data_IF_570549948952
#
_entry.id   IF_570549948952
#
_cell.length_a   1.000
_cell.length_b   1.000
_cell.length_c   1.000
_cell.angle_alpha   90.00
_cell.angle_beta   90.00
_cell.angle_gamma   90.00
#
_symmetry.space_group_name_H-M   'P 1'
#
loop_
_entity.id
_entity.type
_entity.pdbx_description
1 polymer ?
#
# COMPACT_ATOMS: atom_id res chain seq x y z
N UNK A 1 11.52 -0.41 5.58
CA UNK A 1 10.13 -0.74 4.81
C UNK A 1 8.88 0.07 5.18
N UNK A 2 7.94 0.70 4.87
CA UNK A 2 6.71 1.26 5.52
C UNK A 2 5.85 0.04 5.07
N UNK A 3 5.41 -1.19 5.42
CA UNK A 3 5.01 -2.35 5.47
C UNK A 3 3.12 -1.58 6.24
N UNK A 4 2.80 -0.11 5.90
CA UNK A 4 1.69 0.30 6.56
C UNK A 4 0.93 1.29 5.77
N UNK A 5 1.25 1.47 4.80
CA UNK A 5 0.90 2.38 3.60
C UNK A 5 0.03 2.09 3.36
N UNK A 6 -0.65 0.30 3.07
CA UNK A 6 -1.37 0.01 2.40
C UNK A 6 -2.72 -0.34 3.11
N UNK A 7 -2.67 0.03 4.44
CA UNK A 7 -3.09 0.29 5.88
C UNK A 7 -4.11 1.80 5.61
N UNK A 8 -4.02 2.66 4.43
CA UNK A 8 -4.75 3.57 4.33
C UNK A 8 -6.19 3.47 4.68
N UNK A 9 -7.03 1.81 4.47
CA UNK A 9 -8.05 2.12 4.26
C UNK A 9 -8.29 1.76 5.83
N UNK A 10 -9.80 1.85 6.95
CA UNK A 10 -9.65 1.82 8.01
C UNK A 10 -10.28 0.10 7.61
N UNK A 11 -10.15 -0.36 8.70
CA UNK A 11 -11.41 -1.52 8.52
C UNK A 11 -13.04 -1.41 8.31
N UNK A 12 -13.28 -2.19 7.61
CA UNK A 12 -14.49 -2.47 6.58
C UNK A 12 -15.99 -2.17 7.83
N UNK A 13 -16.17 -0.95 7.73
CA UNK A 13 -17.84 -0.56 8.66
C UNK A 13 -18.55 -1.46 8.66
N UNK A 14 -19.38 -1.32 9.73
CA UNK A 14 -21.07 -2.23 9.59
C UNK A 14 -21.49 -1.77 7.89
N UNK A 15 -21.41 -0.43 8.09
CA UNK A 15 -22.14 0.34 7.13
C UNK A 15 -21.51 0.11 5.39
N UNK A 16 -20.22 -0.08 5.47
CA UNK A 16 -19.57 -0.33 3.85
C UNK A 16 -19.22 -1.35 3.75
N UNK A 17 -19.06 -2.65 4.83
CA UNK A 17 -19.71 -4.14 4.26
C UNK A 17 -21.23 -4.49 3.62
N UNK A 18 -22.38 -3.72 3.93
CA UNK A 18 -23.26 -3.76 3.23
C UNK A 18 -23.84 -3.23 1.61
N UNK A 19 -22.68 -2.25 1.42
CA UNK A 19 -22.39 -2.02 -0.04
C UNK A 19 -21.70 -3.19 -1.63
N UNK A 20 -22.20 -3.33 -2.56
CA UNK A 20 -21.36 -4.32 -3.35
C UNK A 20 -20.32 -4.40 -3.74
N UNK A 21 -19.36 -3.17 -2.93
CA UNK A 21 -18.14 -3.24 -2.87
C UNK A 21 -17.40 -3.83 -1.32
N UNK A 22 -18.12 -4.07 -0.29
CA UNK A 22 -18.14 -4.38 1.14
C UNK A 22 -17.09 -5.49 0.76
N UNK A 23 -17.25 -6.74 0.39
CA UNK A 23 -16.24 -8.04 0.37
C UNK A 23 -15.07 -7.69 -0.39
N UNK A 24 -15.23 -6.82 -1.28
CA UNK A 24 -13.92 -6.72 -1.90
C UNK A 24 -12.83 -5.40 -0.94
N UNK A 25 -13.22 -4.84 -0.67
CA UNK A 25 -12.88 -3.86 0.53
C UNK A 25 -12.11 -4.98 1.92
N UNK A 26 -13.30 -5.89 2.03
CA UNK A 26 -12.88 -6.77 3.27
C UNK A 26 -11.43 -7.79 2.54
N UNK A 27 -11.50 -8.65 1.41
CA UNK A 27 -10.86 -9.02 0.52
C UNK A 27 -8.95 -8.31 0.99
N UNK A 28 -9.10 -6.94 0.33
CA UNK A 28 -8.32 -6.48 0.16
C UNK A 28 -7.72 -5.56 1.71
N UNK A 29 -8.62 -5.83 2.55
CA UNK A 29 -8.10 -5.26 3.92
C UNK A 29 -7.27 -6.85 4.86
N UNK A 30 -7.80 -7.76 4.39
CA UNK A 30 -7.49 -9.01 4.89
C UNK A 30 -6.34 -9.18 4.26
N UNK A 31 -5.73 -8.78 3.17
CA UNK A 31 -4.54 -8.91 2.15
C UNK A 31 -3.26 -8.35 3.00
N UNK A 32 -3.37 -7.32 3.19
CA UNK A 32 -2.83 -6.03 3.57
C UNK A 32 -2.25 -6.68 5.16
N UNK A 33 -2.52 -6.69 6.06
CA UNK A 33 -2.47 -7.30 7.35
C UNK A 33 -1.83 -8.40 7.20
N UNK A 34 -2.26 -9.50 6.02
CA UNK A 34 -1.38 -10.68 5.81
C UNK A 34 0.07 -10.03 5.33
N UNK A 35 0.27 -8.83 4.32
CA UNK A 35 1.33 -8.02 3.98
C UNK A 35 2.43 -7.85 5.46
N UNK A 36 0.97 -6.92 6.33
CA UNK A 36 1.91 -6.45 7.56
C UNK A 36 2.61 -7.50 8.62
N UNK A 37 1.65 -8.34 8.34
CA UNK A 37 2.32 -9.54 9.36
C UNK A 37 3.31 -10.31 8.83
N UNK A 38 3.16 -10.61 7.83
CA UNK A 38 5.21 -11.33 7.09
C UNK A 38 6.09 -10.28 7.86
N UNK A 39 5.88 -8.92 6.80
CA UNK A 39 6.92 -7.95 7.39
C UNK A 39 7.42 -7.89 8.87
N UNK A 40 6.98 -8.12 9.89
CA UNK A 40 7.25 -7.85 11.06
C UNK A 40 7.69 -8.96 11.23
N UNK A 41 7.54 -10.07 10.96
CA UNK A 41 8.36 -11.45 10.96
C UNK A 41 9.72 -11.15 10.19
N UNK A 42 9.76 -11.00 8.65
CA UNK A 42 10.94 -10.81 8.13
C UNK A 42 11.85 -9.60 8.95
N UNK A 43 11.39 -8.60 8.97
CA UNK A 43 12.59 -7.25 9.87
C UNK A 43 12.89 -7.87 10.49
N UNK A 44 13.21 -8.71 12.07
CA UNK A 44 13.99 -9.44 12.56
C UNK A 44 14.56 -9.84 12.18
N UNK A 45 14.23 -11.09 10.91
CA UNK A 45 14.99 -12.51 10.41
C UNK A 45 16.37 -11.74 9.46
N UNK A 46 15.95 -10.81 9.08
CA UNK A 46 17.43 -10.38 8.14
C UNK A 46 17.00 -9.21 8.86
N UNK A 47 17.51 -8.80 10.04
CA UNK A 47 18.06 -7.84 10.93
C UNK A 47 17.22 -6.08 10.39
N UNK A 48 16.45 -6.07 9.53
CA UNK A 48 16.10 -4.93 9.00
C UNK A 48 15.58 -3.83 10.26
N UNK A 49 16.07 -2.70 10.02
CA UNK A 49 15.71 -2.29 11.44
C UNK A 49 13.81 -1.00 10.72
N UNK A 50 12.75 -1.27 11.19
CA UNK A 50 11.58 -0.05 11.11
C UNK A 50 12.02 1.36 10.94
N UNK A 51 11.69 2.19 10.30
CA UNK A 51 11.78 3.25 10.58
C UNK A 51 11.28 4.10 11.85
N UNK A 52 12.11 4.89 12.14
CA UNK A 52 10.69 5.44 13.71
C UNK A 52 9.88 6.28 13.42
N UNK A 53 9.62 6.50 11.90
CA UNK A 53 8.34 7.09 11.58
C UNK A 53 6.90 6.60 11.68
N UNK A 54 7.30 5.28 11.93
CA UNK A 54 5.84 4.67 11.83
C UNK A 54 4.29 4.97 12.52
N UNK A 55 4.69 4.96 13.36
CA UNK A 55 3.69 6.35 14.33
C UNK A 55 3.01 7.69 13.67
N UNK A 56 3.97 8.00 12.53
CA UNK A 56 3.13 9.46 12.01
C UNK A 56 2.43 8.90 10.77
N UNK A 57 3.48 8.21 10.23
CA UNK A 57 3.01 7.47 8.97
C UNK A 57 1.61 6.19 9.44
N UNK A 58 1.28 5.91 10.38
CA UNK A 58 0.16 5.20 10.52
C UNK A 58 -1.11 6.44 10.76
N UNK A 59 -0.91 7.44 11.33
CA UNK A 59 -1.97 8.41 11.72
C UNK A 59 -2.57 9.24 10.74
N UNK A 60 -1.14 9.21 9.50
CA UNK A 60 -1.30 9.90 8.35
C UNK A 60 -2.31 9.00 7.16
N UNK A 61 -1.42 7.65 7.46
CA UNK A 61 -2.95 6.64 6.14
C UNK A 61 -3.62 6.81 6.61
N UNK A 62 -4.29 6.27 8.37
CA UNK A 62 -5.62 6.38 8.36
C UNK A 62 -6.44 7.86 8.19
N UNK A 63 -5.84 9.26 8.22
CA UNK A 63 -6.50 10.11 8.10
C UNK A 63 -6.81 10.80 6.53
N UNK A 64 -5.88 10.43 5.59
CA UNK A 64 -5.94 10.13 4.27
C UNK A 64 -6.92 8.73 4.35
N UNK A 65 -7.38 7.66 4.20
CA UNK A 65 -8.10 7.05 3.83
C UNK A 65 -9.49 7.58 4.16
N UNK A 66 -9.56 7.65 5.73
CA UNK A 66 -11.13 8.62 5.98
C UNK A 66 -11.27 9.82 5.56
N UNK A 67 -10.05 11.00 5.18
CA UNK A 67 -10.73 11.75 4.50
C UNK A 67 -11.17 11.50 2.88
N UNK A 68 -10.33 10.81 2.14
CA UNK A 68 -10.63 10.17 1.08
C UNK A 68 -12.35 9.75 0.67
N UNK A 69 -12.55 8.55 1.62
CA UNK A 69 -14.05 8.05 2.02
C UNK A 69 -15.07 9.01 2.15
N UNK A 70 -15.00 10.05 3.21
CA UNK A 70 -15.56 11.45 3.09
C UNK A 70 -15.96 12.54 2.40
N UNK A 71 -14.91 12.00 1.38
CA UNK A 71 -15.36 12.97 -0.18
C UNK A 71 -15.78 12.19 -1.22
N UNK A 72 -16.34 10.69 -1.20
CA UNK A 72 -17.20 9.77 -1.93
C UNK A 72 -16.06 8.75 -1.71
N UNK A 73 -17.05 7.77 -2.64
CA UNK A 73 -16.36 6.25 -3.31
C UNK A 73 -15.08 6.58 -4.32
N UNK A 74 -15.19 7.04 -5.21
CA UNK A 74 -14.58 7.42 -6.40
C UNK A 74 -13.55 8.05 -5.80
N UNK A 75 -13.23 9.10 -5.03
CA UNK A 75 -11.62 9.51 -4.12
C UNK A 75 -11.72 8.50 -3.16
N UNK A 76 -12.05 7.60 -3.03
CA UNK A 76 -11.41 7.09 -2.49
C UNK A 76 -10.63 6.03 -2.93
N UNK A 77 -11.40 5.40 -4.49
CA UNK A 77 -10.64 4.98 -5.27
C UNK A 77 -9.64 5.12 -5.55
N UNK A 78 -9.58 6.64 -6.08
CA UNK A 78 -8.76 6.70 -6.31
C UNK A 78 -7.32 6.90 -5.25
N UNK A 79 -7.78 7.67 -4.54
CA UNK A 79 -6.51 7.22 -3.07
C UNK A 79 -5.87 6.31 -3.36
N UNK A 80 -6.36 4.95 -3.40
CA UNK A 80 -6.12 3.26 -2.82
C UNK A 80 -5.07 3.49 -4.65
N UNK A 81 -5.53 3.81 -6.28
CA UNK A 81 -4.69 3.56 -6.86
C UNK A 81 -3.84 4.22 -7.27
N UNK A 82 -3.92 5.38 -6.17
CA UNK A 82 -2.05 6.56 -6.12
C UNK A 82 -1.55 5.81 -5.20
N UNK A 83 -2.11 5.03 -4.26
CA UNK A 83 -0.86 4.49 -3.33
C UNK A 83 -0.25 2.99 -3.52
N UNK A 84 -1.24 2.37 -4.25
CA UNK A 84 -0.99 1.21 -5.01
C UNK A 84 0.36 1.30 -5.89
N UNK A 85 0.14 2.14 -6.76
CA UNK A 85 0.87 2.75 -8.00
C UNK A 85 2.12 2.73 -7.04
N UNK A 86 2.42 3.38 -6.31
CA UNK A 86 3.67 3.95 -5.58
C UNK A 86 4.05 2.84 -4.66
N UNK A 87 3.51 2.03 -4.07
CA UNK A 87 3.87 0.79 -3.33
C UNK A 87 4.18 -0.04 -4.36
N UNK A 88 3.50 -0.68 -5.44
CA UNK A 88 3.99 -1.27 -6.41
C UNK A 88 5.48 -1.44 -6.87
N UNK A 89 5.83 0.05 -7.20
CA UNK A 89 6.56 0.45 -7.70
C UNK A 89 8.01 0.39 -6.48
N UNK A 90 7.74 0.46 -5.57
CA UNK A 90 8.40 0.07 -4.35
C UNK A 90 8.99 -0.69 -4.24
N UNK A 91 8.32 -1.95 -4.37
CA UNK A 91 8.53 -3.50 -4.35
C UNK A 91 9.30 -3.62 -5.35
N UNK A 92 8.81 -3.27 -6.80
CA UNK A 92 9.67 -3.50 -7.83
C UNK A 92 11.15 -3.32 -7.86
N UNK A 93 11.51 -2.36 -6.96
CA UNK A 93 12.47 -1.18 -6.46
C UNK A 93 13.37 -2.06 -5.38
N UNK A 94 12.83 -2.67 -4.70
CA UNK A 94 13.83 -3.82 -3.65
C UNK A 94 13.47 -4.92 -4.18
N UNK A 95 12.99 -5.63 -5.20
CA UNK A 95 13.42 -6.59 -5.98
C UNK A 95 14.89 -6.28 -6.92
N UNK A 96 14.72 -5.27 -7.32
CA UNK A 96 16.01 -5.26 -8.34
C UNK A 96 17.22 -5.18 -7.73
N UNK A 97 16.89 -4.02 -6.17
CA UNK A 97 18.12 -3.68 -5.25
C UNK A 97 18.23 -5.53 -4.59
N UNK A 98 17.85 -6.40 -4.23
CA UNK A 98 17.92 -7.70 -3.75
C UNK A 98 18.95 -8.75 -4.65
N UNK A 99 18.48 -8.42 -6.76
CA UNK A 99 18.80 -8.89 -7.21
C UNK A 99 20.02 -8.32 -7.12
N UNK A 100 20.72 -7.37 -7.38
CA UNK A 100 21.98 -6.83 -7.32
C UNK A 100 22.84 -7.20 -6.17
N UNK A 101 22.07 -6.97 -5.34
CA UNK A 101 23.10 -7.23 -4.20
C UNK A 101 23.25 -9.02 -3.32
N UNK A 102 23.29 -9.53 -4.56
CA UNK A 102 23.55 -11.11 -4.12
C UNK A 102 22.70 -12.43 -4.80
N UNK A 103 22.08 -11.47 -6.11
CA UNK A 103 21.62 -12.81 -6.68
C UNK A 103 20.02 -13.61 -6.84
N UNK A 104 19.26 -13.59 -7.53
CA UNK A 104 18.40 -14.45 -7.05
C UNK A 104 18.19 -15.93 -6.25
N UNK A 105 19.26 -16.49 -6.56
CA UNK A 105 19.07 -17.50 -5.64
C UNK A 105 19.83 -17.36 -4.16
N UNK A 106 20.50 -16.38 -3.73
CA UNK A 106 20.62 -15.84 -2.35
C UNK A 106 19.23 -15.36 -1.66
N UNK A 107 18.54 -14.34 -2.20
CA UNK A 107 17.41 -13.73 -1.64
C UNK A 107 16.08 -14.70 -2.54
N UNK A 108 15.93 -15.55 -2.53
CA UNK A 108 15.29 -16.36 -3.12
C UNK A 108 13.79 -16.32 -2.95
N UNK A 109 14.20 -16.43 -1.08
CA UNK A 109 12.22 -16.55 -0.76
C UNK A 109 11.66 -15.09 -0.11
N UNK A 110 12.54 -14.11 -0.43
CA UNK A 110 12.68 -12.61 0.10
C UNK A 110 12.23 -12.11 -1.35
N UNK A 111 12.58 -12.48 -2.20
CA UNK A 111 12.08 -12.15 -3.88
C UNK A 111 10.32 -13.22 -4.16
N UNK A 112 10.52 -13.92 -3.78
CA UNK A 112 9.25 -14.49 -3.97
C UNK A 112 8.11 -13.91 -2.63
N UNK A 113 7.94 -13.41 -1.83
CA UNK A 113 7.54 -13.02 -0.85
C UNK A 113 6.88 -11.50 -1.53
N UNK A 114 8.19 -10.99 -1.77
CA UNK A 114 8.18 -9.10 -2.22
C UNK A 114 7.48 -9.12 -4.06
N UNK A 115 7.29 -10.22 -4.65
CA UNK A 115 7.03 -10.08 -5.74
C UNK A 115 5.29 -10.78 -5.91
N UNK A 116 5.42 -11.30 -4.96
CA UNK A 116 3.38 -11.72 -4.61
C UNK A 116 2.98 -10.66 -4.30
N UNK A 117 3.45 -9.56 -3.37
CA UNK A 117 2.86 -8.60 -2.64
C UNK A 117 2.35 -7.55 -3.52
N UNK A 118 3.52 -7.34 -4.27
CA UNK A 118 3.63 -6.32 -5.52
C UNK A 118 2.50 -6.82 -6.32
N UNK A 119 2.71 -8.00 -6.78
CA UNK A 119 1.12 -8.88 -7.94
C UNK A 119 -0.31 -8.54 -6.74
N UNK A 120 0.08 -8.59 -5.60
CA UNK A 120 -1.46 -8.20 -4.58
C UNK A 120 -1.75 -6.99 -5.04
N UNK A 121 -0.60 -5.48 -4.87
CA UNK A 121 -1.09 -4.35 -4.73
C UNK A 121 -1.62 -4.09 -6.42
N UNK A 122 -0.81 -4.96 -7.45
CA UNK A 122 -1.09 -4.35 -8.88
C UNK A 122 -3.06 -4.74 -9.13
N UNK A 123 -3.09 -5.88 -8.44
CA UNK A 123 -4.33 -6.33 -8.24
C UNK A 123 -5.74 -5.46 -7.79
N UNK A 124 -5.31 -4.84 -6.49
CA UNK A 124 -5.67 -3.58 -5.58
C UNK A 124 -6.17 -2.34 -6.27
N UNK A 125 -5.19 -2.11 -6.94
CA UNK A 125 -4.55 -0.70 -8.28
C UNK A 125 -5.81 -0.86 -9.17
N UNK A 126 -5.67 -2.20 -9.80
CA UNK A 126 -6.76 -2.66 -11.02
C UNK A 126 -8.43 -2.62 -10.70
N UNK A 127 -8.58 -3.03 -9.51
CA UNK A 127 -9.76 -3.53 -8.71
C UNK A 127 -10.23 -2.09 -8.33
N UNK A 128 -9.74 -1.05 -8.40
CA UNK A 128 -9.86 0.31 -8.16
C UNK A 128 -10.15 0.55 -9.41
N UNK A 129 -9.35 1.03 -9.81
CA UNK A 129 -9.94 1.45 -11.13
C UNK A 129 -11.35 0.97 -11.79
N UNK A 130 -11.50 -0.34 -11.60
CA UNK A 130 -12.83 -1.12 -12.22
C UNK A 130 -14.14 -0.25 -11.41
N UNK A 131 -13.58 0.22 -10.39
CA UNK A 131 -14.37 0.73 -9.12
C UNK A 131 -14.61 2.11 -9.47
N UNK A 132 -14.53 2.66 -10.20
CA UNK A 132 -15.07 4.22 -11.11
C UNK A 132 -13.30 5.24 -10.21
N UNK A 133 -11.61 4.50 -9.81
CA UNK A 133 -11.04 5.80 -9.61
C UNK A 133 -11.31 6.75 -10.36
N UNK A 134 -11.37 6.98 -11.91
CA UNK A 134 -10.84 7.80 -12.58
C UNK A 134 -12.06 9.14 -12.57
N UNK A 135 -13.41 8.86 -11.98
CA UNK A 135 -14.67 9.53 -11.91
C UNK A 135 -14.04 10.36 -10.81
N UNK A 136 -12.84 10.49 -9.91
CA UNK A 136 -12.79 11.52 -8.66
C UNK A 136 -12.80 13.00 -9.37
N UNK A 137 -13.55 13.64 -8.40
CA UNK A 137 -13.25 14.81 -8.50
C UNK A 137 -11.88 15.57 -8.73
N UNK A 138 -11.70 16.23 -9.32
CA UNK A 138 -9.93 16.59 -9.52
C UNK A 138 -8.93 15.26 -9.51
N UNK A 139 -9.36 13.74 -10.13
CA UNK A 139 -8.57 12.69 -10.04
C UNK A 139 -7.12 12.90 -10.06
N UNK A 140 -6.57 13.46 -11.30
CA UNK A 140 -5.45 13.68 -11.55
C UNK A 140 -4.38 14.59 -10.88
N UNK A 141 -4.88 15.85 -10.18
CA UNK A 141 -4.61 16.10 -8.88
C UNK A 141 -4.53 15.45 -8.02
N UNK A 142 -5.36 15.00 -7.71
CA UNK A 142 -5.94 14.34 -6.20
C UNK A 142 -4.98 12.91 -6.24
N UNK A 143 -4.54 12.35 -7.09
CA UNK A 143 -3.75 11.04 -7.65
C UNK A 143 -1.87 11.36 -7.41
N UNK A 144 -2.00 12.85 -8.03
CA UNK A 144 -0.85 13.36 -7.96
C UNK A 144 -0.16 14.03 -6.86
N UNK A 145 -0.92 14.18 -5.90
CA UNK A 145 -0.65 15.26 -4.34
C UNK A 145 -0.39 13.62 -3.56
N UNK A 146 -1.47 12.34 -3.30
CA UNK A 146 -1.00 11.27 -2.58
C UNK A 146 0.46 10.84 -3.92
N UNK A 147 0.42 10.47 -4.23
CA UNK A 147 1.67 9.88 -4.95
C UNK A 147 2.89 10.50 -4.56
N UNK A 148 3.19 11.65 -4.36
CA UNK A 148 4.08 12.31 -4.54
C UNK A 148 4.41 12.63 -2.70
N UNK A 149 3.04 12.36 -1.63
CA UNK A 149 2.85 11.93 -0.52
C UNK A 149 3.86 10.85 -0.29
N UNK A 150 3.25 9.86 -0.67
CA UNK A 150 3.60 8.52 -0.39
C UNK A 150 5.07 8.61 -0.83
N UNK A 151 5.73 9.29 -2.30
CA UNK A 151 7.36 8.69 -2.48
C UNK A 151 8.26 9.19 -1.17
N UNK A 152 7.50 10.83 -1.01
CA UNK A 152 8.11 11.34 0.65
C UNK A 152 8.23 10.91 1.47
N UNK A 153 6.95 9.53 1.87
CA UNK A 153 6.85 8.90 2.71
C UNK A 153 8.25 7.62 3.10
N UNK A 154 8.07 7.01 1.56
CA UNK A 154 9.00 5.86 1.50
C UNK A 154 10.96 6.45 1.48
N UNK A 155 10.98 7.85 1.29
CA UNK A 155 12.19 8.42 1.08
C UNK A 155 12.71 8.28 2.27
N UNK A 156 11.70 9.60 3.21
CA UNK A 156 11.78 9.25 4.32
C UNK A 156 12.25 7.79 5.32
N UNK A 157 11.93 7.07 4.77
CA UNK A 157 11.44 5.99 6.12
C UNK A 157 12.77 4.93 5.86
N UNK A 158 13.17 5.15 4.20
CA UNK A 158 14.43 4.31 4.15
C UNK A 158 16.07 4.93 4.61
N UNK A 159 15.35 6.33 5.54
CA UNK A 159 16.70 6.76 5.85
C UNK A 159 16.60 6.54 7.38
N UNK A 160 15.71 6.70 8.07
CA UNK A 160 15.86 6.89 9.23
C UNK A 160 14.83 5.84 10.03
#
# INVERSE_FOLDING_TARGET
>A
CVPSLGLSFPPPSSSTGKTPIGPTLKHMWEQEQHHRATFEELLPKYRARPTIMIPIWNVAAYALGVGTALLGKEAAMACTVAVETVIADHYNNQIRALIENGGMEHHKELLEIISKFRDDEMEHHDCALEHDAEKAPAYKFLSQVIKGGCHVAIWISERI
#
